data_IF_724455254400
#
_entry.id   IF_724455254400
#
_cell.length_a   1.000
_cell.length_b   1.000
_cell.length_c   1.000
_cell.angle_alpha   90.00
_cell.angle_beta   90.00
_cell.angle_gamma   90.00
#
_symmetry.space_group_name_H-M   'P 1'
#
loop_
_entity.id
_entity.type
_entity.pdbx_description
1 polymer ?
#
# COMPACT_ATOMS: atom_id res chain seq x y z
N UNK A 1 -21.33 6.47 -11.85
CA UNK A 1 -20.35 7.95 -12.26
C UNK A 1 -19.47 6.75 -11.58
N UNK A 2 -18.22 6.50 -11.84
CA UNK A 2 -16.82 6.12 -11.37
C UNK A 2 -17.05 4.20 -11.72
N UNK A 3 -18.03 3.71 -11.58
CA UNK A 3 -18.32 2.23 -11.51
C UNK A 3 -16.53 1.53 -12.48
N UNK A 4 -16.47 2.49 -13.61
CA UNK A 4 -14.84 2.26 -14.42
C UNK A 4 -13.89 2.58 -13.62
N UNK A 5 -14.03 3.79 -13.45
CA UNK A 5 -12.68 4.57 -12.25
C UNK A 5 -12.99 3.43 -10.99
N UNK A 6 -13.48 2.92 -11.11
CA UNK A 6 -13.48 2.05 -10.00
C UNK A 6 -12.99 0.76 -9.66
N UNK A 7 -13.14 -0.15 -11.12
CA UNK A 7 -12.49 -0.97 -11.81
C UNK A 7 -10.99 -0.77 -12.27
N UNK A 8 -10.44 0.16 -12.34
CA UNK A 8 -9.42 1.08 -12.65
C UNK A 8 -8.71 0.73 -11.54
N UNK A 9 -8.87 1.41 -10.30
CA UNK A 9 -8.28 1.88 -8.87
C UNK A 9 -8.40 0.17 -8.46
N UNK A 10 -9.36 -0.58 -8.51
CA UNK A 10 -9.13 -2.27 -7.65
C UNK A 10 -8.06 -2.52 -8.47
N UNK A 11 -7.65 -2.65 -9.90
CA UNK A 11 -6.70 -3.74 -10.63
C UNK A 11 -5.40 -3.15 -10.53
N UNK A 12 -5.27 -2.10 -9.49
CA UNK A 12 -3.54 -1.72 -9.49
C UNK A 12 -3.77 -2.26 -7.37
N UNK A 13 -4.45 -3.27 -7.22
CA UNK A 13 -4.41 -3.81 -5.68
C UNK A 13 -4.07 -5.10 -5.70
N UNK A 14 -3.16 -4.83 -4.95
CA UNK A 14 -2.42 -6.25 -4.51
C UNK A 14 -2.34 -6.21 -3.34
N UNK A 15 -1.70 -7.48 -2.73
CA UNK A 15 -1.47 -8.25 -1.20
C UNK A 15 0.11 -8.27 -0.77
N UNK A 16 -0.10 -7.67 0.41
CA UNK A 16 1.68 -7.77 0.93
C UNK A 16 1.31 -8.53 2.32
N UNK A 17 2.16 -9.62 2.40
CA UNK A 17 2.32 -10.27 3.97
C UNK A 17 3.78 -9.84 4.28
N UNK A 18 3.30 -9.17 5.84
CA UNK A 18 3.84 -9.16 7.10
C UNK A 18 3.48 -8.99 8.11
N UNK A 19 4.63 -9.59 9.20
CA UNK A 19 3.99 -9.60 10.47
C UNK A 19 2.73 -10.80 10.92
N UNK A 20 3.15 -11.68 10.19
CA UNK A 20 1.87 -12.68 10.15
C UNK A 20 0.08 -12.08 9.95
N UNK A 21 0.21 -10.61 9.02
CA UNK A 21 -0.70 -10.21 8.74
C UNK A 21 -1.02 -10.27 6.76
N UNK A 22 -2.28 -9.45 6.22
CA UNK A 22 -2.17 -9.31 5.13
C UNK A 22 -2.32 -7.92 4.95
N UNK A 23 -2.06 -7.16 4.14
CA UNK A 23 -2.23 -5.82 3.94
C UNK A 23 -2.88 -5.79 2.30
N UNK A 24 -3.74 -4.92 2.02
CA UNK A 24 -3.86 -4.37 0.52
C UNK A 24 -3.48 -3.35 0.10
N UNK A 25 -2.60 -3.36 -1.09
CA UNK A 25 -1.75 -2.02 -1.42
C UNK A 25 -2.12 -1.95 -2.79
N UNK A 26 -2.51 -0.47 -3.18
CA UNK A 26 -2.30 -0.11 -4.67
C UNK A 26 -1.23 0.54 -5.25
N UNK A 27 -0.69 0.05 -6.33
CA UNK A 27 0.42 0.48 -6.64
C UNK A 27 0.62 1.80 -7.12
N UNK A 28 1.16 2.37 -7.02
CA UNK A 28 1.55 4.05 -7.42
C UNK A 28 1.48 4.34 -9.03
N UNK A 29 0.16 5.19 -9.45
CA UNK A 29 0.40 5.45 -11.05
C UNK A 29 1.90 6.05 -11.43
N UNK A 30 2.35 6.07 -12.29
CA UNK A 30 3.59 6.84 -12.98
C UNK A 30 2.93 8.73 -12.93
N UNK A 31 2.02 8.91 -12.54
CA UNK A 31 1.93 10.66 -12.39
C UNK A 31 2.35 10.58 -10.48
N UNK A 32 1.94 9.81 -9.40
CA UNK A 32 2.24 9.57 -8.12
C UNK A 32 3.72 9.58 -8.08
N UNK A 33 4.65 8.98 -9.14
CA UNK A 33 6.10 8.68 -8.55
C UNK A 33 6.28 10.03 -9.31
N UNK A 34 6.42 10.73 -10.57
CA UNK A 34 6.58 11.80 -10.93
C UNK A 34 6.33 13.28 -9.57
N UNK A 35 5.34 12.86 -9.32
CA UNK A 35 5.02 13.96 -8.30
C UNK A 35 6.02 13.79 -6.40
N UNK A 36 5.83 12.38 -6.24
CA UNK A 36 6.87 11.97 -5.18
C UNK A 36 8.31 12.39 -5.46
N UNK A 37 9.08 12.19 -7.18
CA UNK A 37 10.15 12.86 -7.01
C UNK A 37 10.67 14.16 -6.79
N UNK A 38 9.71 14.87 -7.14
CA UNK A 38 9.50 16.20 -7.35
C UNK A 38 9.70 16.78 -5.52
N UNK A 39 8.38 15.70 -4.50
CA UNK A 39 8.58 15.82 -3.39
C UNK A 39 9.70 16.04 -2.85
N UNK A 40 10.02 16.79 -1.75
CA UNK A 40 11.20 16.66 -0.85
C UNK A 40 11.29 15.04 -0.75
N UNK A 41 12.41 14.40 -0.96
CA UNK A 41 12.65 13.13 0.30
C UNK A 41 11.67 11.86 -0.77
N UNK A 42 11.11 12.35 -2.07
CA UNK A 42 11.01 10.89 -2.83
C UNK A 42 10.09 9.48 -1.90
N UNK A 43 10.14 8.68 -2.81
CA UNK A 43 9.80 7.26 -1.69
C UNK A 43 9.97 7.04 -0.43
N UNK A 44 10.06 7.96 0.78
CA UNK A 44 10.34 7.96 2.20
C UNK A 44 9.19 7.05 2.53
N UNK A 45 9.33 6.11 3.84
CA UNK A 45 8.39 5.41 4.49
C UNK A 45 7.15 6.15 4.36
N UNK A 46 7.32 6.80 4.83
CA UNK A 46 5.80 7.82 5.01
C UNK A 46 4.92 7.84 4.13
N UNK A 47 5.61 8.27 2.64
CA UNK A 47 4.92 8.68 1.67
C UNK A 47 4.77 7.41 0.99
N UNK A 48 5.21 5.69 1.38
CA UNK A 48 4.87 4.92 0.74
C UNK A 48 3.55 4.35 1.56
N UNK A 49 3.34 4.36 3.10
CA UNK A 49 2.31 3.56 3.78
C UNK A 49 1.32 4.21 3.32
N UNK A 50 1.02 5.44 2.38
CA UNK A 50 -0.39 5.99 1.61
C UNK A 50 -1.16 5.49 0.76
N UNK A 51 -0.05 4.44 0.29
CA UNK A 51 -0.60 3.50 -0.94
C UNK A 51 -1.26 2.25 -0.24
N UNK A 52 -1.22 1.99 1.07
CA UNK A 52 -1.89 0.53 1.86
C UNK A 52 -3.54 1.62 1.97
N UNK A 53 -4.64 0.35 1.31
CA UNK A 53 -5.85 0.44 1.55
C UNK A 53 -6.81 -0.41 1.78
N UNK A 54 -5.95 -1.49 2.46
CA UNK A 54 -6.76 -2.06 2.87
C UNK A 54 -5.62 -3.28 4.17
N UNK A 55 -6.18 -3.53 4.92
CA UNK A 55 -5.78 -4.84 6.08
C UNK A 55 -6.61 -5.68 6.09
N UNK A 56 -5.86 -6.76 7.20
CA UNK A 56 -6.75 -7.90 7.65
C UNK A 56 -6.71 -7.79 9.73
N UNK A 57 -6.29 -6.87 10.13
CA UNK A 57 -6.30 -6.56 11.44
C UNK A 57 -7.44 -6.36 12.16
N UNK A 58 -7.33 -7.62 13.36
CA UNK A 58 -8.53 -7.33 14.07
C UNK A 58 -8.13 -6.26 15.96
N UNK A 59 -9.27 -5.96 16.22
CA UNK A 59 -9.21 -4.81 16.98
C UNK A 59 -8.07 -5.23 18.05
N UNK A 60 -8.07 -6.55 18.30
CA UNK A 60 -7.46 -7.30 19.27
C UNK A 60 -5.58 -7.07 18.62
N UNK A 61 -5.41 -6.79 17.49
CA UNK A 61 -4.24 -6.68 16.91
C UNK A 61 -3.53 -5.51 17.22
N UNK A 62 -4.24 -4.20 17.48
CA UNK A 62 -4.23 -2.94 17.82
C UNK A 62 -4.21 -2.45 18.75
N UNK A 63 -4.80 -3.01 19.62
CA UNK A 63 -5.27 -2.38 21.31
C UNK A 63 -5.13 -3.75 22.43
N UNK A 64 -4.28 -3.89 22.99
CA UNK A 64 -4.35 -4.85 24.15
C UNK A 64 -5.49 -4.57 24.79
N UNK A 65 -6.21 -6.13 25.10
CA UNK A 65 -7.38 -6.59 25.31
C UNK A 65 -8.86 -6.07 24.51
N UNK A 66 -8.43 -5.86 23.38
CA UNK A 66 -9.75 -5.55 22.86
C UNK A 66 -10.05 -7.10 22.09
N UNK A 67 -11.30 -6.36 21.23
CA UNK A 67 -12.31 -7.81 20.94
C UNK A 67 -11.38 -8.47 19.53
N UNK A 68 -11.70 -9.21 19.24
CA UNK A 68 -11.16 -10.35 18.09
C UNK A 68 -12.10 -10.17 16.74
N UNK A 69 -12.91 -8.94 16.97
CA UNK A 69 -13.39 -8.81 15.40
C UNK A 69 -12.48 -7.71 14.78
N UNK A 70 -12.84 -8.10 13.21
CA UNK A 70 -12.27 -7.16 12.24
C UNK A 70 -12.01 -5.85 12.36
N UNK A 71 -11.30 -5.07 12.48
CA UNK A 71 -10.98 -3.69 12.38
C UNK A 71 -11.37 -3.15 11.09
N UNK A 72 -11.96 -2.13 11.05
CA UNK A 72 -12.20 -1.28 9.67
C UNK A 72 -11.05 -0.70 9.70
N UNK A 73 -10.75 -0.43 8.10
CA UNK A 73 -9.68 -0.01 7.77
C UNK A 73 -9.28 1.28 8.25
N UNK A 74 -8.39 1.96 8.72
CA UNK A 74 -8.44 3.62 9.12
C UNK A 74 -6.85 3.88 8.66
N UNK A 75 -6.18 4.80 7.67
CA UNK A 75 -4.82 4.97 7.47
C UNK A 75 -4.48 5.59 9.13
N UNK A 76 -5.16 6.45 9.87
CA UNK A 76 -4.50 6.80 10.86
C UNK A 76 -4.20 5.69 11.72
N UNK A 77 -4.86 5.02 11.88
CA UNK A 77 -4.78 3.88 12.48
C UNK A 77 -3.51 3.04 12.50
N UNK A 78 -3.72 2.50 10.90
CA UNK A 78 -2.46 1.92 10.33
C UNK A 78 -1.45 2.95 10.67
N UNK A 79 -1.14 4.06 10.39
CA UNK A 79 0.06 4.55 11.15
C UNK A 79 0.43 4.95 12.21
N UNK A 80 -0.27 4.58 13.06
CA UNK A 80 -0.03 4.00 14.64
C UNK A 80 0.63 2.77 14.59
N UNK A 81 -0.29 1.80 13.69
CA UNK A 81 0.52 0.42 13.96
C UNK A 81 1.56 -0.01 13.60
N UNK A 82 1.89 0.78 12.39
CA UNK A 82 3.10 0.73 11.75
C UNK A 82 4.31 1.25 12.70
N UNK A 83 4.02 2.52 13.00
CA UNK A 83 5.02 3.30 13.91
C UNK A 83 6.32 1.80 14.80
N UNK A 84 5.43 0.83 15.61
CA UNK A 84 6.00 -0.03 16.41
C UNK A 84 6.40 -1.01 15.53
N UNK A 85 6.34 -1.64 14.12
CA UNK A 85 5.88 -2.14 13.31
C UNK A 85 7.40 -2.30 11.97
N UNK A 86 8.72 -2.07 12.02
CA UNK A 86 9.48 -1.55 10.87
C UNK A 86 9.40 -2.58 9.71
N UNK A 87 9.14 -4.04 10.33
CA UNK A 87 9.31 -4.94 9.71
C UNK A 87 8.11 -4.72 8.45
N UNK A 88 6.97 -4.16 9.23
CA UNK A 88 5.93 -3.87 8.14
C UNK A 88 6.66 -2.99 7.02
N UNK A 89 6.75 -1.87 7.60
CA UNK A 89 7.47 -0.74 6.42
C UNK A 89 8.22 -1.23 5.58
N UNK A 90 9.54 -2.03 5.71
CA UNK A 90 9.87 -2.53 4.49
C UNK A 90 9.35 -3.58 4.10
N UNK A 91 8.72 -4.53 3.98
CA UNK A 91 8.07 -5.50 3.48
C UNK A 91 6.64 -4.69 2.45
N UNK A 92 6.07 -3.87 3.26
CA UNK A 92 5.26 -2.81 2.04
C UNK A 92 5.75 -2.09 1.42
N UNK A 93 6.91 -1.63 1.43
CA UNK A 93 7.93 -0.33 0.83
C UNK A 93 8.53 -1.37 -0.30
N UNK A 94 8.69 -2.51 -0.26
CA UNK A 94 9.15 -3.54 -1.25
C UNK A 94 8.04 -3.99 -2.16
N UNK A 95 6.83 -4.31 -1.90
CA UNK A 95 5.64 -4.73 -2.08
C UNK A 95 5.04 -3.80 -3.20
N UNK A 96 4.85 -1.92 -2.43
CA UNK A 96 4.67 -1.05 -3.40
C UNK A 96 5.34 -0.96 -4.79
N UNK A 97 6.98 -0.65 -4.21
CA UNK A 97 8.28 -0.67 -5.36
C UNK A 97 8.09 -1.75 -6.32
N UNK A 98 7.95 -3.16 -5.93
CA UNK A 98 7.81 -4.18 -7.11
C UNK A 98 6.23 -3.99 -7.88
N UNK A 99 5.72 -3.68 -7.14
CA UNK A 99 4.42 -3.58 -8.11
C UNK A 99 4.23 -2.28 -9.24
N UNK A 100 5.15 -1.75 -8.66
CA UNK A 100 5.26 -0.19 -9.83
C UNK A 100 6.00 -0.89 -11.00
N UNK A 101 7.33 -1.42 -10.13
CA UNK A 101 8.45 -1.52 -11.12
C UNK A 101 7.95 -2.39 -12.33
N UNK A 102 7.06 -3.78 -12.15
CA UNK A 102 6.28 -4.70 -12.43
C UNK A 102 5.17 -3.79 -13.99
N UNK A 103 4.92 -2.86 -13.56
CA UNK A 103 3.95 -2.15 -14.04
C UNK A 103 4.54 -1.44 -15.25
N UNK A 104 5.32 -0.73 -14.99
CA UNK A 104 6.76 -0.11 -15.71
C UNK A 104 7.49 -0.67 -16.90
N UNK A 105 7.89 -1.88 -16.30
CA UNK A 105 8.65 -2.75 -17.15
C UNK A 105 7.34 -3.79 -18.41
N UNK A 106 6.48 -3.56 -18.24
CA UNK A 106 5.20 -4.66 -19.08
C UNK A 106 5.00 -3.08 -19.86
N UNK A 107 4.87 -1.57 -19.50
CA UNK A 107 4.74 -0.84 -20.12
C UNK A 107 5.66 -0.42 -21.70
N UNK A 108 6.87 -0.86 -21.10
CA UNK A 108 7.99 -0.71 -21.79
C UNK A 108 8.18 -2.00 -22.96
N UNK A 109 7.29 -3.13 -22.40
CA UNK A 109 7.16 -3.87 -23.49
C UNK A 109 6.72 -3.70 -24.34
N UNK A 110 5.01 -4.18 -24.18
CA UNK A 110 3.96 -2.98 -24.60
C UNK A 110 4.29 -2.01 -25.69
N UNK A 111 5.12 -1.06 -25.01
CA UNK A 111 5.64 -0.15 -26.15
C UNK A 111 6.52 -0.66 -27.51
N UNK A 112 7.27 -1.44 -26.84
CA UNK A 112 8.41 -2.29 -27.94
C UNK A 112 8.35 -3.17 -28.95
N UNK A 113 7.06 -2.86 -28.99
CA UNK A 113 6.06 -4.13 -30.05
C UNK A 113 5.76 -3.23 -30.96
#
# INVERSE_FOLDING_TARGET
MGALAEKIRKARQSAVSSCGHRFTIRRPTHLEVLELQQADGGLTIRNVLRFVVGWDLKESDLIPGGVGDPAPFDVEAFEEWAADHPDAWADIMKGVASAYQSHAAKLEEDAGN
#
